data_IF_449605572895
#
_entry.id   IF_449605572895
#
_cell.length_a   1.000
_cell.length_b   1.000
_cell.length_c   1.000
_cell.angle_alpha   90.00
_cell.angle_beta   90.00
_cell.angle_gamma   90.00
#
_symmetry.space_group_name_H-M   'P 1'
#
loop_
_entity.id
_entity.type
_entity.pdbx_description
1 polymer ?
#
# COMPACT_ATOMS: atom_id res chain seq x y z
N UNK A 1 -16.07 27.04 23.93
CA UNK A 1 -16.19 25.12 23.51
C UNK A 1 -15.33 24.51 22.40
N UNK A 2 -14.47 23.99 22.86
CA UNK A 2 -13.17 23.35 21.66
C UNK A 2 -14.58 21.86 21.74
N UNK A 3 -14.51 21.23 20.16
CA UNK A 3 -15.13 20.06 19.83
C UNK A 3 -14.19 18.79 19.57
N UNK A 4 -13.97 18.42 20.30
CA UNK A 4 -13.18 17.29 20.58
C UNK A 4 -13.92 16.33 19.96
N UNK A 5 -13.19 15.98 19.00
CA UNK A 5 -13.33 14.79 18.05
C UNK A 5 -13.00 13.66 18.74
N UNK A 6 -13.21 12.39 18.60
CA UNK A 6 -13.22 11.49 18.82
C UNK A 6 -12.53 10.73 17.97
N UNK A 7 -11.14 10.91 17.91
CA UNK A 7 -10.00 10.32 17.07
C UNK A 7 -10.19 9.08 16.77
N UNK A 8 -10.75 7.79 17.75
CA UNK A 8 -10.64 6.80 17.99
C UNK A 8 -11.88 6.12 17.12
N UNK A 9 -13.15 6.71 17.15
CA UNK A 9 -14.33 6.49 16.33
C UNK A 9 -14.03 6.91 15.21
N UNK A 10 -13.54 7.27 14.70
CA UNK A 10 -13.08 8.30 13.51
C UNK A 10 -12.23 7.35 12.59
N UNK A 11 -10.90 6.67 12.99
CA UNK A 11 -10.20 5.67 12.73
C UNK A 11 -10.52 4.58 12.34
N UNK A 12 -11.91 4.17 13.37
CA UNK A 12 -12.22 2.97 13.32
C UNK A 12 -13.24 2.64 11.80
N UNK A 13 -13.73 4.06 11.53
CA UNK A 13 -14.65 3.90 10.25
C UNK A 13 -13.56 4.24 9.32
N UNK A 14 -12.59 5.01 9.03
CA UNK A 14 -11.75 5.12 8.18
C UNK A 14 -10.47 4.05 7.70
N UNK A 15 -9.99 3.70 8.40
CA UNK A 15 -9.03 3.35 8.72
C UNK A 15 -9.43 2.10 7.53
N UNK A 16 -8.26 1.40 6.26
CA UNK A 16 -8.42 0.21 5.93
C UNK A 16 -7.35 -0.77 6.98
N UNK A 17 -8.22 -2.23 7.45
CA UNK A 17 -7.35 -3.00 8.27
C UNK A 17 -6.56 -4.19 7.22
N UNK A 18 -5.23 -4.49 7.69
CA UNK A 18 -5.05 -5.31 6.97
C UNK A 18 -5.56 -6.47 7.72
N UNK A 19 -5.66 -8.05 6.72
CA UNK A 19 -6.08 -8.83 7.23
C UNK A 19 -4.95 -9.91 7.51
N UNK A 20 -3.87 -9.44 7.33
CA UNK A 20 -2.01 -10.22 7.54
C UNK A 20 -1.10 -9.78 7.53
N UNK A 21 -0.34 -10.10 8.03
CA UNK A 21 0.95 -9.84 7.92
C UNK A 21 1.77 -10.72 6.18
N UNK A 22 1.51 -11.84 6.41
CA UNK A 22 2.35 -12.54 5.67
C UNK A 22 2.66 -12.14 3.97
N UNK A 23 3.44 -11.81 4.11
CA UNK A 23 4.36 -11.36 2.67
C UNK A 23 3.80 -12.37 1.24
N UNK A 24 3.43 -13.22 1.31
CA UNK A 24 2.46 -14.29 0.11
C UNK A 24 1.83 -14.20 0.17
N UNK A 25 0.09 -13.73 1.34
CA UNK A 25 -0.73 -13.30 0.89
C UNK A 25 -1.47 -12.47 -0.20
N UNK A 26 -2.82 -13.02 -0.61
CA UNK A 26 -3.37 -11.99 -1.41
C UNK A 26 -3.66 -10.71 -1.53
N UNK A 27 -3.32 -9.68 -2.18
CA UNK A 27 -2.94 -8.18 -1.88
C UNK A 27 -4.19 -7.38 -2.07
N UNK A 28 -5.06 -8.09 -2.06
CA UNK A 28 -6.76 -7.71 -1.95
C UNK A 28 -7.08 -6.04 -1.43
N UNK A 29 -6.52 -6.56 0.21
CA UNK A 29 -6.65 -5.56 1.25
C UNK A 29 -5.32 -3.95 1.02
N UNK A 30 -4.87 -4.08 0.07
CA UNK A 30 -3.78 -3.24 -0.19
C UNK A 30 -4.46 -2.29 -1.25
N UNK A 31 -5.59 -2.72 -2.15
CA UNK A 31 -6.01 -1.73 -3.29
C UNK A 31 -6.30 -0.43 -3.03
N UNK A 32 -7.04 -0.09 -1.55
CA UNK A 32 -6.94 1.16 -1.57
C UNK A 32 -5.78 1.96 -1.76
N UNK A 33 -4.09 1.37 -1.27
CA UNK A 33 -3.23 2.12 -1.42
C UNK A 33 -2.75 2.24 -2.59
N UNK A 34 -3.23 1.50 -3.76
CA UNK A 34 -3.14 2.15 -5.22
C UNK A 34 -4.08 3.05 -5.53
N UNK A 35 -4.70 3.35 -5.28
CA UNK A 35 -5.12 4.99 -5.74
C UNK A 35 -4.12 6.00 -5.09
N UNK A 36 -4.17 5.87 -3.51
CA UNK A 36 -3.59 6.86 -2.63
C UNK A 36 -2.25 7.56 -3.62
N UNK A 37 -1.20 5.94 -3.81
CA UNK A 37 0.06 6.14 -4.18
C UNK A 37 -0.16 6.58 -6.20
N UNK A 38 -1.15 6.46 -6.70
CA UNK A 38 -1.79 6.67 -7.91
C UNK A 38 -0.11 6.69 -8.76
N UNK A 39 0.39 7.30 -9.75
CA UNK A 39 1.29 7.53 -10.45
C UNK A 39 2.80 7.86 -10.20
N UNK A 40 2.67 8.14 -9.04
CA UNK A 40 3.96 8.06 -8.38
C UNK A 40 4.70 7.04 -8.45
N UNK A 41 6.40 7.50 -9.24
CA UNK A 41 7.51 6.86 -9.74
C UNK A 41 7.73 5.95 -8.36
N UNK A 42 8.34 6.85 -6.84
CA UNK A 42 8.91 7.02 -5.72
C UNK A 42 8.22 6.72 -4.54
N UNK A 43 7.70 5.52 -3.99
CA UNK A 43 7.28 5.61 -2.95
C UNK A 43 8.21 5.55 -1.53
N UNK A 44 8.23 6.36 -0.77
CA UNK A 44 8.97 6.01 1.06
C UNK A 44 8.34 5.42 1.30
N UNK A 45 9.01 4.24 1.90
CA UNK A 45 8.00 2.96 3.08
C UNK A 45 9.39 3.38 4.38
N UNK A 46 8.13 4.05 5.57
CA UNK A 46 8.52 4.75 6.92
C UNK A 46 8.57 3.30 8.18
N UNK A 47 8.84 3.10 8.82
CA UNK A 47 9.07 2.78 10.06
C UNK A 47 8.72 3.29 11.53
N UNK A 48 8.11 2.76 12.25
CA UNK A 48 8.24 4.32 13.54
C UNK A 48 9.08 3.92 14.65
N UNK A 49 9.58 2.38 14.73
CA UNK A 49 10.72 1.86 15.00
C UNK A 49 11.75 0.78 14.79
N UNK A 50 12.86 0.60 15.18
CA UNK A 50 13.74 -0.29 14.61
C UNK A 50 13.50 -1.81 15.16
N UNK A 51 13.85 -2.93 14.36
CA UNK A 51 13.75 -3.75 15.03
C UNK A 51 12.62 -4.42 15.32
N UNK A 52 11.56 -4.36 14.89
CA UNK A 52 10.55 -4.79 15.34
C UNK A 52 9.77 -6.01 13.95
N UNK A 53 9.61 -7.09 14.22
CA UNK A 53 9.83 -8.11 12.96
C UNK A 53 8.59 -7.45 12.15
N UNK A 54 7.40 -7.05 12.96
CA UNK A 54 6.07 -7.04 12.48
C UNK A 54 6.78 -5.38 11.04
N UNK A 55 7.04 -5.06 11.69
CA UNK A 55 7.14 -3.71 10.90
C UNK A 55 7.81 -3.85 9.83
N UNK A 56 9.46 -4.78 9.95
CA UNK A 56 9.92 -5.19 8.69
C UNK A 56 9.00 -6.07 8.01
N UNK A 57 8.47 -7.26 8.03
CA UNK A 57 7.52 -7.99 7.31
C UNK A 57 6.66 -7.29 6.46
N UNK A 58 6.25 -6.54 7.31
CA UNK A 58 4.94 -5.48 6.12
C UNK A 58 5.52 -4.58 5.31
N UNK A 59 6.71 -4.11 5.09
CA UNK A 59 7.77 -3.56 4.10
C UNK A 59 7.95 -4.59 3.23
N UNK A 60 8.28 -6.04 3.41
CA UNK A 60 8.87 -6.69 2.46
C UNK A 60 7.43 -7.57 1.70
N UNK A 61 6.87 -6.87 2.36
CA UNK A 61 5.72 -7.81 1.39
C UNK A 61 5.17 -7.03 -0.06
N UNK A 62 5.08 -7.58 -1.30
CA UNK A 62 5.26 -7.19 -2.38
C UNK A 62 3.70 -5.71 -2.36
N UNK A 63 4.60 -4.83 -2.49
CA UNK A 63 3.39 -3.52 -2.90
C UNK A 63 3.06 -3.09 -4.28
N UNK A 64 3.82 -3.93 -5.14
CA UNK A 64 3.41 -3.52 -6.42
C UNK A 64 2.45 -3.56 -7.37
N UNK A 65 1.24 -2.88 -7.21
CA UNK A 65 0.45 -2.99 -8.19
C UNK A 65 0.84 -1.84 -9.28
N UNK A 66 1.95 -2.11 -9.73
CA UNK A 66 2.31 -1.02 -11.01
C UNK A 66 1.96 -1.97 -12.22
N UNK A 67 0.75 -2.05 -12.54
CA UNK A 67 0.49 -2.44 -13.54
C UNK A 67 1.02 -1.56 -14.45
N UNK A 68 2.19 -1.54 -15.77
CA UNK A 68 2.80 -1.56 -16.82
C UNK A 68 2.83 -2.55 -17.76
N UNK A 69 1.01 -3.11 -18.61
CA UNK A 69 1.62 -4.04 -19.69
C UNK A 69 2.18 -2.87 -20.54
N UNK A 70 3.54 -3.16 -20.85
CA UNK A 70 4.13 -2.16 -21.65
C UNK A 70 4.28 -3.17 -22.96
N UNK A 71 3.15 -3.27 -23.83
CA UNK A 71 3.52 -3.41 -25.41
C UNK A 71 3.62 -2.75 -26.05
N UNK A 72 4.77 -2.68 -26.09
CA UNK A 72 5.51 -2.19 -27.39
C UNK A 72 5.83 -3.74 -27.66
N UNK A 73 4.76 -3.59 -28.98
CA UNK A 73 4.72 -4.47 -30.24
C UNK A 73 5.49 -4.01 -31.39
N UNK A 74 6.90 -4.20 -31.51
CA UNK A 74 8.03 -3.87 -32.86
C UNK A 74 7.45 -4.60 -34.03
N UNK A 75 6.08 -3.44 -34.51
CA UNK A 75 5.73 -3.96 -36.00
C UNK A 75 7.06 -4.11 -36.67
N UNK A 76 7.67 -4.80 -37.33
CA UNK A 76 8.31 -5.65 -38.02
C UNK A 76 7.41 -4.83 -39.40
N UNK A 77 7.44 -3.71 -40.35
CA UNK A 77 7.20 -3.04 -40.83
C UNK A 77 8.54 -3.15 -42.64
N UNK A 78 8.63 -4.09 -42.97
CA UNK A 78 9.30 -3.96 -44.48
C UNK A 78 10.74 -3.21 -44.41
#
# INVERSE_FOLDING_TARGET
MANSVDVAAWLRSNAVRLSTLSPDAPLDDLEPLRTLIGNARFVALGEGAHFIDELWTVRQTPRAATARSSSHRLETAN
#
